data_IF_353691021250
#
_entry.id   IF_353691021250
#
_cell.length_a   1.000
_cell.length_b   1.000
_cell.length_c   1.000
_cell.angle_alpha   90.00
_cell.angle_beta   90.00
_cell.angle_gamma   90.00
#
_symmetry.space_group_name_H-M   'P 1'
#
loop_
_entity.id
_entity.type
_entity.pdbx_description
1 polymer ?
#
# COMPACT_ATOMS: atom_id res chain seq x y z
N UNK A 1 -5.61 -19.45 -7.44
CA UNK A 1 -6.11 -19.05 -6.52
C UNK A 1 -5.54 -19.93 -4.96
N UNK A 2 -5.10 -19.08 -3.79
CA UNK A 2 -4.39 -19.54 -2.72
C UNK A 2 -5.19 -18.70 -1.77
N UNK A 3 -5.23 -19.63 -0.45
CA UNK A 3 -5.96 -19.10 0.79
C UNK A 3 -5.66 -20.08 1.65
N UNK A 4 -5.73 -20.18 2.93
CA UNK A 4 -5.44 -21.15 4.03
C UNK A 4 -6.21 -21.93 4.61
N UNK A 5 -7.54 -21.58 4.08
CA UNK A 5 -8.90 -22.56 3.71
C UNK A 5 -9.68 -23.11 3.18
N UNK A 6 -9.14 -24.31 2.47
CA UNK A 6 -9.82 -24.60 1.20
C UNK A 6 -11.60 -24.17 1.43
N UNK A 7 -12.14 -24.27 2.55
CA UNK A 7 -13.92 -24.48 2.78
C UNK A 7 -14.36 -22.87 2.23
N UNK A 8 -13.47 -22.29 1.92
CA UNK A 8 -13.96 -20.54 2.00
C UNK A 8 -14.10 -20.54 -0.07
N UNK A 9 -13.00 -21.25 -0.90
CA UNK A 9 -13.29 -21.31 -2.30
C UNK A 9 -14.87 -21.37 -3.20
N UNK A 10 -15.81 -22.39 -1.78
CA UNK A 10 -17.08 -22.45 -2.96
C UNK A 10 -17.86 -21.05 -2.82
N UNK A 11 -17.95 -20.26 -1.54
CA UNK A 11 -18.21 -18.72 -1.46
C UNK A 11 -17.67 -17.46 -2.36
N UNK A 12 -16.18 -17.79 -2.83
CA UNK A 12 -15.65 -17.07 -3.46
C UNK A 12 -15.87 -17.40 -5.05
N UNK A 13 -16.14 -18.39 -5.08
CA UNK A 13 -16.21 -19.29 -6.75
C UNK A 13 -18.50 -18.41 -6.94
N UNK A 14 -18.61 -18.53 -5.88
CA UNK A 14 -20.00 -17.38 -6.08
C UNK A 14 -19.83 -16.25 -6.19
N UNK A 15 -19.21 -15.90 -4.94
CA UNK A 15 -18.78 -14.18 -5.39
C UNK A 15 -18.54 -13.71 -6.64
N UNK A 16 -17.57 -14.34 -7.58
CA UNK A 16 -16.74 -14.17 -8.25
C UNK A 16 -18.32 -14.21 -9.53
N UNK A 17 -19.02 -15.16 -9.89
CA UNK A 17 -19.87 -15.78 -10.35
C UNK A 17 -21.13 -14.13 -10.47
N UNK A 18 -21.38 -14.14 -9.28
CA UNK A 18 -22.50 -13.43 -9.02
C UNK A 18 -22.16 -11.81 -10.15
N UNK A 19 -20.79 -11.20 -8.89
CA UNK A 19 -20.33 -9.99 -9.34
C UNK A 19 -19.66 -10.03 -10.53
N UNK A 20 -19.24 -11.09 -11.11
CA UNK A 20 -18.07 -10.54 -12.48
C UNK A 20 -19.02 -11.53 -13.48
N UNK A 21 -19.08 -12.51 -13.56
CA UNK A 21 -19.48 -13.49 -14.83
C UNK A 21 -21.00 -13.25 -14.88
N UNK A 22 -21.95 -13.24 -14.31
CA UNK A 22 -23.14 -12.60 -14.30
C UNK A 22 -23.69 -10.93 -15.02
N UNK A 23 -22.39 -10.23 -14.54
CA UNK A 23 -22.29 -8.68 -14.77
C UNK A 23 -21.82 -8.59 -16.23
N UNK A 24 -20.52 -8.94 -16.14
CA UNK A 24 -20.04 -8.80 -17.74
C UNK A 24 -20.18 -9.80 -18.82
N UNK A 25 -20.31 -9.89 -20.01
CA UNK A 25 -19.89 -10.43 -20.87
C UNK A 25 -18.57 -11.39 -21.24
N UNK A 26 -18.37 -12.41 -21.35
CA UNK A 26 -17.19 -13.08 -22.17
C UNK A 26 -16.34 -12.74 -20.87
N UNK A 27 -16.71 -12.69 -19.65
CA UNK A 27 -15.51 -13.19 -18.19
C UNK A 27 -15.54 -14.82 -18.11
N UNK A 28 -14.17 -15.03 -17.64
CA UNK A 28 -14.33 -16.67 -16.53
C UNK A 28 -13.66 -16.01 -15.55
N UNK A 29 -14.05 -16.54 -14.49
CA UNK A 29 -13.56 -16.66 -13.26
C UNK A 29 -12.76 -18.12 -12.39
N UNK A 30 -13.40 -19.18 -13.56
CA UNK A 30 -12.50 -19.78 -13.41
C UNK A 30 -10.81 -20.23 -12.79
N UNK A 31 -10.80 -21.08 -11.44
CA UNK A 31 -9.35 -20.66 -10.97
C UNK A 31 -8.67 -22.29 -9.85
N UNK A 32 -7.81 -22.68 -10.54
CA UNK A 32 -7.24 -23.73 -9.37
C UNK A 32 -7.11 -23.14 -8.21
N UNK A 33 -7.85 -24.10 -6.94
CA UNK A 33 -7.71 -23.55 -5.47
C UNK A 33 -6.54 -24.54 -4.83
N UNK A 34 -6.00 -23.62 -3.78
CA UNK A 34 -4.83 -24.28 -2.72
C UNK A 34 -5.66 -23.91 -1.79
N UNK A 35 -5.31 -24.30 -0.93
CA UNK A 35 -5.25 -25.92 -0.71
C UNK A 35 -6.76 -26.62 -1.14
N UNK A 36 -6.71 -27.78 -1.74
CA UNK A 36 -8.13 -28.10 -1.64
C UNK A 36 -9.16 -28.28 -0.74
N UNK A 37 -10.59 -28.38 -1.45
CA UNK A 37 -11.49 -28.05 -0.34
C UNK A 37 -11.61 -29.28 1.04
N UNK A 38 -12.25 -28.26 1.80
CA UNK A 38 -12.11 -29.20 3.05
C UNK A 38 -10.66 -29.29 3.82
N UNK A 39 -9.81 -28.95 3.47
CA UNK A 39 -8.52 -29.11 4.08
C UNK A 39 -8.00 -27.28 4.54
N UNK A 40 -7.36 -26.71 5.50
CA UNK A 40 -6.85 -26.31 6.51
C UNK A 40 -5.58 -26.22 5.97
N UNK A 41 -4.48 -25.33 5.34
CA UNK A 41 -3.18 -25.26 5.14
C UNK A 41 -2.44 -23.58 5.05
N UNK A 42 -2.08 -23.24 6.47
CA UNK A 42 -1.57 -22.12 5.72
C UNK A 42 -0.23 -21.91 5.09
N UNK A 43 0.42 -22.90 4.87
CA UNK A 43 1.62 -22.99 3.80
C UNK A 43 1.16 -23.29 2.67
N UNK A 44 -0.18 -23.59 1.95
CA UNK A 44 -0.99 -23.95 0.79
C UNK A 44 -0.15 -23.22 -0.39
N UNK A 45 0.36 -21.61 -0.47
CA UNK A 45 1.21 -21.22 -1.15
C UNK A 45 2.07 -21.61 -1.89
N UNK A 46 2.65 -22.71 -0.85
CA UNK A 46 4.19 -23.13 -1.21
C UNK A 46 3.55 -24.95 -2.70
N UNK A 47 2.91 -25.22 -2.25
CA UNK A 47 2.23 -26.45 -3.20
C UNK A 47 1.31 -25.24 -4.82
N UNK A 48 1.20 -24.43 -4.54
CA UNK A 48 0.51 -23.72 -5.88
C UNK A 48 2.16 -23.02 -6.35
N UNK A 49 2.93 -22.19 -5.69
CA UNK A 49 4.20 -21.70 -6.26
C UNK A 49 5.31 -22.85 -6.96
N UNK A 50 5.00 -24.16 -6.18
CA UNK A 50 6.29 -24.90 -6.12
C UNK A 50 6.23 -25.90 -7.75
N UNK A 51 4.64 -25.67 -8.61
CA UNK A 51 4.58 -25.68 -9.48
C UNK A 51 3.86 -24.90 -11.17
N UNK A 52 4.65 -23.94 -10.15
CA UNK A 52 5.43 -21.88 -10.93
C UNK A 52 6.38 -22.47 -12.33
N UNK A 53 6.66 -22.06 -13.05
CA UNK A 53 7.68 -22.00 -13.37
C UNK A 53 8.59 -20.62 -13.38
N UNK A 54 10.18 -20.37 -13.33
CA UNK A 54 10.42 -19.11 -13.72
C UNK A 54 10.26 -18.23 -14.39
N UNK A 55 9.96 -17.07 -14.34
CA UNK A 55 9.46 -15.87 -15.19
C UNK A 55 7.52 -15.91 -14.63
N UNK A 56 7.30 -16.97 -14.58
CA UNK A 56 5.67 -16.64 -14.12
C UNK A 56 6.04 -15.29 -12.58
N UNK A 57 4.50 -15.24 -12.37
CA UNK A 57 4.39 -13.92 -11.88
C UNK A 57 2.87 -14.13 -10.39
N UNK A 58 3.00 -13.53 -9.36
CA UNK A 58 2.57 -13.98 -8.40
C UNK A 58 1.99 -12.27 -7.92
N UNK A 59 0.39 -12.27 -7.15
CA UNK A 59 0.36 -11.11 -6.57
C UNK A 59 -0.42 -11.26 -5.08
N UNK A 60 0.68 -10.93 -4.30
CA UNK A 60 0.28 -11.38 -2.56
C UNK A 60 -0.86 -9.90 -2.14
N UNK A 61 -1.71 -10.89 -1.52
CA UNK A 61 -3.20 -10.11 -0.85
C UNK A 61 -3.49 -10.79 0.44
N UNK A 62 -2.49 -11.36 0.80
CA UNK A 62 -2.56 -11.78 2.47
C UNK A 62 -2.58 -10.74 3.95
N UNK A 63 -2.83 -11.29 4.95
CA UNK A 63 -2.26 -10.33 5.94
C UNK A 63 -0.73 -9.99 6.34
N UNK A 64 -0.47 -9.01 6.36
CA UNK A 64 0.63 -8.23 6.46
C UNK A 64 2.05 -9.01 6.81
N UNK A 65 1.73 -9.60 8.05
CA UNK A 65 2.59 -10.71 8.61
C UNK A 65 3.24 -11.79 7.63
N UNK A 66 2.50 -11.60 6.32
CA UNK A 66 2.55 -13.23 5.36
C UNK A 66 3.55 -12.91 4.39
N UNK A 67 3.44 -11.33 4.25
CA UNK A 67 3.99 -10.41 2.82
C UNK A 67 5.22 -10.83 2.74
N UNK A 68 6.27 -11.46 3.74
CA UNK A 68 8.00 -11.47 3.38
C UNK A 68 7.88 -12.80 2.90
N UNK A 69 7.57 -14.34 4.11
CA UNK A 69 7.67 -15.56 3.78
C UNK A 69 7.23 -16.07 1.96
N UNK A 70 6.02 -15.37 1.99
CA UNK A 70 5.52 -15.63 0.47
C UNK A 70 6.35 -15.22 -0.56
N UNK A 71 6.77 -13.68 -0.37
CA UNK A 71 7.46 -12.76 -1.09
C UNK A 71 8.44 -13.88 -1.78
N UNK A 72 9.39 -13.84 -0.66
CA UNK A 72 10.80 -14.45 -0.18
C UNK A 72 10.81 -15.48 -1.09
N UNK A 73 9.65 -16.83 -0.89
CA UNK A 73 9.74 -18.32 -1.30
C UNK A 73 9.31 -17.85 -2.76
N UNK A 74 8.70 -17.35 -3.67
CA UNK A 74 8.30 -16.83 -4.63
C UNK A 74 9.76 -16.46 -5.25
N UNK A 75 10.33 -15.55 -5.21
CA UNK A 75 11.36 -14.64 -5.66
C UNK A 75 12.72 -15.92 -5.70
N UNK A 76 12.87 -16.43 -4.67
CA UNK A 76 13.78 -17.49 -4.84
C UNK A 76 13.95 -18.91 -5.91
N UNK A 77 12.57 -19.02 -6.16
CA UNK A 77 12.23 -19.15 -7.53
C UNK A 77 12.08 -19.11 -8.58
N UNK A 78 12.47 -17.80 -9.13
CA UNK A 78 12.42 -16.44 -10.18
C UNK A 78 11.42 -16.14 -10.41
N UNK A 79 9.80 -16.08 -9.30
CA UNK A 79 9.12 -15.60 -10.26
C UNK A 79 8.80 -14.15 -9.44
N UNK A 80 8.02 -13.53 -10.66
CA UNK A 80 7.66 -12.30 -10.03
C UNK A 80 6.41 -11.82 -9.05
N UNK A 81 6.71 -11.02 -8.60
CA UNK A 81 5.87 -10.45 -7.02
C UNK A 81 5.70 -9.18 -7.22
N UNK A 82 4.09 -9.31 -7.13
CA UNK A 82 3.37 -7.93 -6.49
C UNK A 82 3.41 -8.15 -5.06
N UNK A 83 3.62 -7.60 -4.26
CA UNK A 83 3.36 -7.84 -2.87
C UNK A 83 2.24 -6.50 -2.66
N UNK A 84 1.15 -6.38 -1.64
CA UNK A 84 0.57 -5.56 -1.20
C UNK A 84 1.05 -4.56 -0.05
N UNK A 85 0.41 -3.60 -0.19
CA UNK A 85 1.09 -2.44 1.01
C UNK A 85 0.75 -2.60 2.27
N UNK A 86 1.64 -2.81 3.27
CA UNK A 86 3.01 -2.68 3.14
C UNK A 86 3.36 -3.42 2.59
N UNK A 87 4.68 -3.51 2.11
CA UNK A 87 5.31 -4.51 1.40
C UNK A 87 5.68 -5.87 2.81
N UNK A 88 6.35 -5.00 4.05
CA UNK A 88 6.54 -5.50 5.40
C UNK A 88 6.55 -4.91 6.21
N UNK A 89 6.88 -5.98 7.34
CA UNK A 89 6.71 -4.91 8.59
C UNK A 89 7.73 -4.53 9.06
N UNK A 90 9.09 -4.85 8.79
CA UNK A 90 10.44 -5.26 9.57
C UNK A 90 11.14 -4.24 8.54
N UNK A 91 12.10 -3.41 8.23
CA UNK A 91 13.03 -2.86 7.69
C UNK A 91 14.21 -4.17 6.82
N UNK A 92 14.54 -4.74 7.89
CA UNK A 92 14.94 -6.14 7.84
C UNK A 92 14.34 -7.08 6.76
N UNK A 93 13.28 -7.55 6.56
CA UNK A 93 12.84 -8.22 5.68
C UNK A 93 12.57 -7.59 4.32
N UNK A 94 12.21 -6.54 4.41
CA UNK A 94 12.14 -5.48 3.09
C UNK A 94 13.80 -4.87 2.48
N UNK A 95 14.88 -4.72 3.13
CA UNK A 95 15.97 -5.36 2.71
C UNK A 95 16.52 -6.62 2.41
N UNK A 96 15.81 -7.61 3.01
CA UNK A 96 15.83 -8.61 2.26
C UNK A 96 14.89 -9.53 0.95
N UNK A 97 13.89 -9.06 0.93
CA UNK A 97 13.41 -8.65 -0.05
C UNK A 97 14.05 -8.27 -1.18
N UNK A 98 14.71 -6.81 -1.13
CA UNK A 98 15.30 -6.32 -2.40
C UNK A 98 16.95 -6.73 -2.76
N UNK A 99 17.57 -7.83 -1.41
CA UNK A 99 18.73 -8.51 -2.22
C UNK A 99 17.99 -9.84 -2.88
N UNK A 100 17.12 -10.59 -2.39
CA UNK A 100 16.53 -11.30 -2.82
C UNK A 100 16.03 -11.69 -4.74
N UNK A 101 15.35 -10.23 -4.56
CA UNK A 101 15.40 -10.01 -5.93
C UNK A 101 16.00 -9.62 -6.99
N UNK A 102 17.04 -8.91 -6.38
CA UNK A 102 18.17 -8.28 -7.11
C UNK A 102 19.30 -9.99 -7.42
N UNK A 103 19.63 -10.40 -6.95
CA UNK A 103 19.92 -12.30 -6.56
C UNK A 103 19.36 -13.10 -7.73
N UNK A 104 18.11 -13.06 -7.61
CA UNK A 104 17.23 -13.69 -8.86
C UNK A 104 17.03 -13.18 -9.80
N UNK A 105 17.16 -11.76 -10.16
CA UNK A 105 16.72 -11.21 -11.30
C UNK A 105 15.14 -10.95 -11.59
N UNK A 106 14.53 -10.82 -10.18
CA UNK A 106 12.92 -10.82 -10.66
C UNK A 106 12.31 -9.44 -10.68
N UNK A 107 11.22 -8.92 -10.83
CA UNK A 107 10.22 -8.54 -10.84
C UNK A 107 10.26 -8.04 -9.26
N UNK A 108 10.24 -7.75 -8.73
CA UNK A 108 9.23 -7.17 -7.36
C UNK A 108 8.99 -5.93 -7.17
N UNK A 109 7.61 -5.78 -6.95
CA UNK A 109 6.90 -4.23 -7.11
C UNK A 109 5.91 -4.35 -5.79
N UNK A 110 5.75 -3.22 -5.29
CA UNK A 110 4.77 -3.43 -3.92
C UNK A 110 3.35 -2.38 -4.65
N UNK A 111 2.41 -3.09 -4.11
CA UNK A 111 0.78 -2.42 -4.83
C UNK A 111 0.67 -1.11 -3.95
N UNK A 112 0.91 0.20 -5.01
CA UNK A 112 0.74 1.82 -4.43
C UNK A 112 0.36 2.01 -5.41
N UNK A 113 -1.02 1.71 -5.79
CA UNK A 113 -1.50 2.31 -6.79
C UNK A 113 -2.19 4.03 -6.72
N UNK A 114 -1.62 4.39 -5.69
CA UNK A 114 -2.11 5.86 -5.48
C UNK A 114 -0.77 6.65 -6.02
N UNK A 115 0.36 6.18 -6.78
CA UNK A 115 0.98 6.76 -7.42
C UNK A 115 0.50 6.91 -9.04
N UNK A 116 -0.25 6.09 -9.41
CA UNK A 116 -1.16 6.04 -10.95
C UNK A 116 -2.06 6.86 -11.17
N UNK A 117 -2.45 7.66 -9.41
CA UNK A 117 -3.72 8.54 -9.58
C UNK A 117 -3.46 9.55 -10.29
N UNK A 118 -4.10 10.44 -11.02
CA UNK A 118 -4.01 11.35 -11.82
C UNK A 118 -3.81 12.66 -11.38
N UNK A 119 -4.50 12.72 -10.44
CA UNK A 119 -3.97 13.86 -9.08
C UNK A 119 -2.25 13.85 -8.43
N UNK A 120 -2.40 12.62 -7.67
CA UNK A 120 -1.22 12.39 -7.48
C UNK A 120 0.14 12.83 -8.03
N UNK A 121 0.13 11.53 -9.30
CA UNK A 121 1.23 12.05 -10.17
C UNK A 121 1.48 13.25 -11.05
N UNK A 122 0.46 13.93 -11.37
CA UNK A 122 0.86 15.39 -11.79
C UNK A 122 1.15 16.39 -10.84
N UNK A 123 0.63 16.45 -9.26
CA UNK A 123 0.98 16.48 -8.43
C UNK A 123 2.91 16.66 -7.87
N UNK A 124 2.84 15.12 -8.21
CA UNK A 124 4.21 15.09 -8.14
C UNK A 124 5.26 15.64 -9.04
N UNK A 125 5.13 15.79 -10.35
CA UNK A 125 5.75 17.07 -11.31
C UNK A 125 5.52 17.62 -10.70
N UNK A 126 4.74 18.48 -10.80
CA UNK A 126 4.49 19.81 -10.16
C UNK A 126 5.73 20.45 -8.94
N UNK A 127 5.31 19.49 -8.06
CA UNK A 127 6.37 19.63 -6.70
C UNK A 127 7.66 19.63 -7.07
N UNK A 128 8.02 19.35 -8.04
CA UNK A 128 9.41 19.21 -9.02
C UNK A 128 10.25 20.61 -9.15
N UNK A 129 9.15 21.77 -9.39
CA UNK A 129 9.49 23.43 -9.52
C UNK A 129 9.51 23.94 -8.42
N UNK A 130 9.05 22.88 -7.24
CA UNK A 130 8.95 23.95 -5.92
C UNK A 130 10.06 24.28 -5.67
N UNK A 131 11.17 24.32 -5.72
CA UNK A 131 12.51 24.32 -4.81
C UNK A 131 12.72 23.03 -3.51
N UNK A 132 13.58 23.58 -2.70
CA UNK A 132 13.89 23.12 -1.91
C UNK A 132 12.80 22.69 -0.65
N UNK A 133 12.52 21.24 -0.23
CA UNK A 133 11.21 20.81 0.46
C UNK A 133 11.67 21.35 1.44
N UNK A 134 10.12 21.59 2.35
CA UNK A 134 10.38 22.50 3.53
C UNK A 134 9.51 21.77 4.35
N UNK A 135 8.40 21.36 4.34
CA UNK A 135 7.58 20.43 4.63
C UNK A 135 5.99 19.64 4.50
N UNK A 136 5.63 18.32 4.90
CA UNK A 136 4.45 17.51 4.29
C UNK A 136 3.69 17.44 5.56
N UNK A 137 2.29 17.88 5.17
CA UNK A 137 0.96 17.32 6.48
C UNK A 137 0.32 16.53 5.46
N UNK A 138 0.47 14.99 5.82
CA UNK A 138 -0.65 14.27 5.32
C UNK A 138 -1.99 13.27 6.09
N UNK A 139 -3.01 13.34 6.23
CA UNK A 139 -3.77 12.20 7.01
C UNK A 139 -4.64 12.08 6.63
N UNK A 140 -5.16 10.82 6.76
CA UNK A 140 -6.16 9.97 6.70
C UNK A 140 -7.26 8.92 7.76
N UNK A 141 -7.96 9.14 7.75
CA UNK A 141 -8.94 8.97 8.45
C UNK A 141 -10.18 7.48 7.96
N UNK A 142 -10.38 6.46 8.25
CA UNK A 142 -11.76 6.03 8.21
C UNK A 142 -12.61 5.58 9.01
N UNK A 143 -14.25 5.71 9.24
CA UNK A 143 -15.39 5.89 9.93
C UNK A 143 -15.19 4.53 10.55
N UNK A 144 -15.08 4.75 12.37
CA UNK A 144 -14.68 3.81 13.14
C UNK A 144 -15.80 2.20 13.11
N UNK A 145 -16.69 2.55 12.28
CA UNK A 145 -17.34 1.38 11.96
C UNK A 145 -16.36 0.20 11.18
N UNK A 146 -15.66 0.34 10.12
CA UNK A 146 -14.14 -0.31 10.13
C UNK A 146 -13.38 -1.33 10.79
N UNK A 147 -14.08 -0.94 12.51
CA UNK A 147 -13.14 -1.74 13.57
C UNK A 147 -13.66 -3.11 13.47
N UNK A 148 -15.12 -2.95 13.37
CA UNK A 148 -15.84 -4.21 13.52
C UNK A 148 -15.34 -5.47 12.58
N UNK A 149 -15.21 -5.37 11.37
CA UNK A 149 -14.52 -6.20 10.63
C UNK A 149 -12.61 -6.46 10.50
N UNK A 150 -12.17 -5.19 11.01
CA UNK A 150 -10.77 -4.76 11.34
C UNK A 150 -10.32 -5.06 12.25
N UNK A 151 -11.00 -5.50 13.61
CA UNK A 151 -10.51 -5.94 14.70
C UNK A 151 -9.89 -7.14 15.13
N UNK A 152 -10.18 -7.75 13.97
CA UNK A 152 -9.26 -8.90 13.56
C UNK A 152 -8.06 -9.17 13.59
N UNK A 153 -7.20 -8.31 13.40
CA UNK A 153 -5.90 -8.03 13.19
C UNK A 153 -5.70 -6.68 13.64
N UNK A 154 -6.72 -5.43 13.88
CA UNK A 154 -5.98 -4.22 14.17
C UNK A 154 -5.22 -4.16 15.50
N UNK A 155 -4.20 -4.18 16.03
CA UNK A 155 -3.09 -4.24 17.19
C UNK A 155 -3.25 -5.44 17.48
N UNK A 156 -3.08 -6.80 16.78
CA UNK A 156 -2.48 -7.47 16.90
C UNK A 156 -1.50 -7.84 15.81
N UNK A 157 -2.15 -8.03 14.51
CA UNK A 157 -0.94 -8.16 13.21
C UNK A 157 -0.44 -7.19 12.42
N UNK A 158 -1.17 -5.69 12.33
CA UNK A 158 -1.18 -4.58 12.03
C UNK A 158 -1.68 -3.51 13.04
N UNK A 159 -1.36 -2.42 12.66
CA UNK A 159 -1.95 -1.08 12.69
C UNK A 159 -2.51 -0.38 11.55
N UNK A 160 -3.28 1.17 12.57
CA UNK A 160 -3.53 1.99 11.49
C UNK A 160 -2.47 2.39 10.84
N UNK A 161 -1.29 2.64 11.17
CA UNK A 161 -0.34 3.70 10.64
C UNK A 161 0.49 2.77 9.25
N UNK A 162 0.65 1.26 9.67
CA UNK A 162 0.69 0.42 8.11
C UNK A 162 -0.65 0.28 7.31
N UNK A 163 -1.43 0.27 7.92
CA UNK A 163 -2.45 0.35 7.11
C UNK A 163 -3.10 1.44 6.12
N UNK A 164 -3.01 2.33 7.20
CA UNK A 164 -2.89 3.61 6.17
C UNK A 164 -2.11 4.79 5.55
N UNK A 165 -1.56 5.39 6.70
CA UNK A 165 -0.38 6.09 6.48
C UNK A 165 1.03 5.53 5.35
N UNK A 166 1.25 4.65 5.19
CA UNK A 166 1.92 3.58 3.90
C UNK A 166 1.38 4.21 2.89
N UNK A 167 0.14 4.80 2.42
CA UNK A 167 0.13 5.20 1.46
C UNK A 167 0.52 7.00 1.04
N UNK A 168 0.12 7.87 2.09
CA UNK A 168 1.03 9.21 1.92
C UNK A 168 2.64 9.41 2.31
N UNK A 169 2.96 8.35 2.87
CA UNK A 169 4.17 7.99 3.42
C UNK A 169 5.42 7.75 2.00
N UNK A 170 4.40 6.64 1.29
CA UNK A 170 5.15 6.55 -0.10
C UNK A 170 5.26 7.94 -1.35
N UNK A 171 3.91 8.13 -1.19
CA UNK A 171 3.62 9.59 -1.73
C UNK A 171 4.87 10.41 -1.57
N UNK A 172 5.31 10.75 -0.28
CA UNK A 172 5.70 12.27 0.13
C UNK A 172 7.32 11.27 0.07
N UNK A 173 7.76 10.25 -0.07
CA UNK A 173 8.77 9.34 -0.41
C UNK A 173 9.27 9.43 -1.90
N UNK A 174 8.29 8.93 -2.88
CA UNK A 174 8.30 9.59 -4.38
C UNK A 174 8.77 10.57 -4.81
N UNK A 175 7.71 11.87 -3.99
CA UNK A 175 8.37 13.07 -4.47
C UNK A 175 9.61 13.55 -4.40
N UNK A 176 10.37 13.00 -2.79
CA UNK A 176 11.70 13.66 -2.81
C UNK A 176 12.33 12.43 -2.96
N UNK A 177 12.31 11.68 -3.50
CA UNK A 177 13.25 10.88 -4.78
C UNK A 177 14.29 11.65 -5.26
N UNK A 178 15.52 10.92 -4.58
CA UNK A 178 16.48 11.82 -5.22
C UNK A 178 17.06 13.72 -4.96
N UNK A 179 16.10 13.66 -3.72
CA UNK A 179 15.84 15.13 -3.36
C UNK A 179 16.11 15.30 -1.61
N UNK A 180 15.57 14.04 -1.18
CA UNK A 180 15.52 14.31 0.34
C UNK A 180 15.16 12.84 1.33
N UNK A 181 16.42 12.66 2.02
CA UNK A 181 16.48 11.39 2.79
C UNK A 181 15.65 11.69 4.57
N UNK A 182 14.80 10.62 5.04
CA UNK A 182 14.24 10.55 6.62
C UNK A 182 15.62 10.05 7.27
N UNK A 183 15.52 10.97 8.26
CA UNK A 183 16.71 11.07 8.75
C UNK A 183 16.24 10.65 10.93
N UNK A 184 14.54 10.67 11.10
CA UNK A 184 14.78 10.56 12.41
C UNK A 184 12.72 10.63 12.23
N UNK A 185 12.36 10.06 13.24
CA UNK A 185 11.33 9.38 13.28
C UNK A 185 10.44 9.79 15.08
N UNK A 186 9.55 10.25 15.30
CA UNK A 186 9.54 9.91 16.32
C UNK A 186 7.53 10.03 16.11
N UNK A 187 6.83 9.07 17.23
CA UNK A 187 5.42 8.77 16.97
C UNK A 187 4.50 9.06 18.19
N UNK A 188 3.72 9.20 18.04
CA UNK A 188 2.45 9.32 19.59
C UNK A 188 1.37 8.76 18.66
N UNK A 189 0.29 8.66 19.76
CA UNK A 189 -1.24 7.42 19.82
C UNK A 189 -2.21 8.19 20.70
N UNK A 190 -3.47 8.29 19.57
CA UNK A 190 -4.63 8.41 20.68
C UNK A 190 -4.88 6.88 21.26
N UNK A 191 -6.17 6.80 21.82
CA UNK A 191 -6.28 5.59 22.47
C UNK A 191 -7.66 5.62 23.10
N UNK A 192 -8.47 4.74 23.32
CA UNK A 192 -9.85 4.62 23.91
C UNK A 192 -10.99 4.39 23.26
N UNK A 193 -11.33 4.54 22.26
CA UNK A 193 -12.24 4.32 20.90
C UNK A 193 -12.64 2.92 20.49
N UNK A 194 -11.17 2.54 20.29
CA UNK A 194 -11.43 1.12 19.21
C UNK A 194 -11.29 0.44 20.61
N UNK A 195 -10.69 0.37 21.52
CA UNK A 195 -10.46 -0.34 23.15
C UNK A 195 -12.11 -0.26 23.34
N UNK A 196 -13.07 0.56 23.58
CA UNK A 196 -14.15 0.84 24.19
C UNK A 196 -15.41 0.28 23.16
N UNK A 197 -16.15 0.52 24.05
CA UNK A 197 -17.92 -0.30 23.55
C UNK A 197 -17.99 0.98 22.53
N UNK A 198 -18.48 0.21 21.26
CA UNK A 198 -19.18 -1.23 20.73
C UNK A 198 -17.88 -2.15 20.20
N UNK A 199 -17.00 -1.45 19.94
CA UNK A 199 -15.09 -2.24 18.94
C UNK A 199 -14.86 -3.32 19.88
N UNK A 200 -14.34 -2.76 21.11
CA UNK A 200 -13.92 -3.79 22.17
C UNK A 200 -12.50 -4.52 21.30
N UNK A 201 -11.62 -3.74 20.83
CA UNK A 201 -10.17 -4.09 19.98
C UNK A 201 -9.96 -4.42 21.07
N UNK A 202 -8.50 -5.63 21.04
CA UNK A 202 -7.58 -5.26 21.94
C UNK A 202 -6.99 -4.25 22.41
N UNK A 203 -6.16 -3.96 23.72
CA UNK A 203 -5.76 -3.32 24.51
C UNK A 203 -4.26 -2.24 23.75
N UNK A 204 -3.89 -3.63 22.41
CA UNK A 204 -2.65 -2.55 22.13
C UNK A 204 -3.47 -1.78 20.70
N UNK A 205 -5.01 -1.98 20.20
CA UNK A 205 -4.69 -1.25 19.41
C UNK A 205 -5.46 0.14 19.40
N UNK A 206 -4.56 0.84 18.62
CA UNK A 206 -4.21 2.46 18.59
C UNK A 206 -5.30 3.25 17.66
N UNK A 207 -6.26 3.86 18.37
CA UNK A 207 -7.17 4.82 17.39
C UNK A 207 -6.72 5.79 16.47
N UNK A 208 -5.39 6.32 16.79
CA UNK A 208 -4.92 7.41 15.86
C UNK A 208 -3.20 7.18 15.84
N UNK A 209 -2.69 7.14 15.08
CA UNK A 209 -1.03 7.18 15.08
C UNK A 209 -0.73 8.23 14.23
N UNK A 210 0.22 8.99 14.87
CA UNK A 210 0.77 10.32 14.33
C UNK A 210 2.28 10.12 14.32
N UNK A 211 3.06 10.12 13.00
CA UNK A 211 4.53 10.34 12.94
C UNK A 211 5.01 11.77 12.77
N UNK A 212 5.65 11.74 13.13
CA UNK A 212 6.72 13.38 13.16
C UNK A 212 8.34 12.70 12.35
N UNK A 213 8.52 13.06 11.40
CA UNK A 213 9.63 13.04 10.39
C UNK A 213 10.92 14.00 10.02
N UNK A 214 11.14 13.81 10.43
CA UNK A 214 13.16 15.21 10.24
C UNK A 214 13.46 14.35 8.14
N UNK A 215 13.76 15.43 7.69
CA UNK A 215 14.28 14.77 6.52
C UNK A 215 15.90 15.55 6.50
N UNK A 216 16.33 15.03 5.74
CA UNK A 216 17.97 15.65 4.82
C UNK A 216 17.67 15.91 3.90
N UNK A 217 17.65 17.18 3.37
CA UNK A 217 18.14 17.29 1.29
C UNK A 217 19.59 16.61 1.53
N UNK A 218 19.96 16.08 0.32
CA UNK A 218 20.59 15.59 -0.54
C UNK A 218 21.52 16.32 -1.33
N UNK A 219 20.64 17.76 -1.58
CA UNK A 219 21.68 18.59 -2.56
C UNK A 219 22.12 19.53 -1.91
N UNK A 220 21.52 20.06 -0.83
CA UNK A 220 21.75 20.92 0.36
C UNK A 220 21.91 20.47 1.37
N UNK A 221 22.99 20.41 2.04
CA UNK A 221 23.44 20.21 3.92
C UNK A 221 22.78 20.79 4.75
N UNK A 222 22.73 22.39 4.16
CA UNK A 222 21.76 23.17 5.20
C UNK A 222 20.37 22.90 5.19
N UNK A 223 19.51 22.15 4.30
CA UNK A 223 18.18 22.00 3.92
C UNK A 223 17.39 20.94 4.85
N UNK A 224 16.76 21.00 6.21
CA UNK A 224 15.90 20.11 6.43
C UNK A 224 14.40 20.44 6.39
N UNK A 225 14.19 19.39 5.94
CA UNK A 225 12.59 19.47 6.62
C UNK A 225 11.69 18.80 7.32
N UNK A 226 10.38 18.85 7.76
CA UNK A 226 9.88 18.17 8.44
C UNK A 226 8.38 17.37 7.71
N UNK A 227 7.89 15.61 8.30
CA UNK A 227 6.81 15.50 7.58
C UNK A 227 5.60 15.00 8.74
N UNK A 228 4.71 15.07 8.55
CA UNK A 228 3.65 14.62 9.58
C UNK A 228 2.76 13.94 8.97
N UNK A 229 2.86 12.57 9.63
CA UNK A 229 1.75 11.52 9.00
C UNK A 229 0.07 11.13 9.70
N UNK A 230 -0.93 11.38 9.91
CA UNK A 230 -1.77 10.82 10.89
C UNK A 230 -2.42 9.76 10.11
N UNK A 231 -3.01 8.63 10.99
CA UNK A 231 -3.89 7.90 10.44
C UNK A 231 -4.77 7.89 11.79
N UNK A 232 -5.82 7.62 11.29
CA UNK A 232 -7.21 7.11 12.14
C UNK A 232 -8.30 6.30 11.98
N UNK A 233 -8.82 5.46 12.83
CA UNK A 233 -10.25 4.80 12.74
C UNK A 233 -11.25 5.46 13.48
N UNK A 234 -10.98 6.96 13.67
CA UNK A 234 -12.27 7.04 14.43
C UNK A 234 -13.27 8.42 13.87
N UNK A 235 -12.89 8.08 11.99
CA UNK A 235 -13.93 9.52 11.43
C UNK A 235 -15.42 9.17 12.23
N UNK A 236 -15.90 9.93 11.96
CA UNK A 236 -17.49 10.17 12.45
C UNK A 236 -18.49 8.64 11.15
N UNK A 237 -19.30 8.23 12.14
CA UNK A 237 -20.07 7.11 11.18
C UNK A 237 -20.39 7.74 9.51
N UNK A 238 -21.22 9.27 9.73
CA UNK A 238 -21.47 9.40 9.17
C UNK A 238 -20.94 11.11 8.46
N UNK A 239 -19.75 10.79 8.11
CA UNK A 239 -18.88 11.44 7.48
C UNK A 239 -18.93 11.29 6.02
N UNK A 240 -19.81 10.88 5.05
CA UNK A 240 -19.91 10.70 3.89
C UNK A 240 -19.10 10.44 3.14
N UNK A 241 -17.57 10.31 3.55
CA UNK A 241 -16.59 10.08 2.85
C UNK A 241 -16.19 8.55 3.63
N UNK A 242 -15.81 6.95 2.41
CA UNK A 242 -15.31 6.47 3.20
C UNK A 242 -13.98 6.32 3.85
N UNK A 243 -13.02 7.24 2.95
CA UNK A 243 -11.89 7.46 3.66
C UNK A 243 -11.50 8.87 3.43
N UNK A 244 -11.40 10.05 4.40
CA UNK A 244 -10.86 11.07 4.48
C UNK A 244 -9.23 10.98 4.09
N UNK A 245 -9.00 11.39 2.82
CA UNK A 245 -7.13 11.67 2.65
C UNK A 245 -7.17 12.74 2.09
N UNK A 246 -6.03 13.43 3.06
CA UNK A 246 -5.67 14.67 2.67
C UNK A 246 -3.69 14.83 2.84
N UNK A 247 -3.00 15.86 2.33
CA UNK A 247 -2.24 15.82 1.75
C UNK A 247 -1.18 17.31 1.51
N UNK A 248 -0.47 17.80 2.00
CA UNK A 248 -0.14 19.14 1.40
C UNK A 248 1.38 18.52 1.94
N UNK A 249 1.98 19.56 0.45
CA UNK A 249 3.63 19.74 -0.05
C UNK A 249 3.67 21.15 0.15
N UNK A 250 5.16 21.60 1.00
CA UNK A 250 5.90 22.98 1.09
C UNK A 250 6.73 22.88 0.40
N UNK A 251 7.36 23.68 -0.73
CA UNK A 251 8.98 23.96 -1.05
C UNK A 251 9.11 25.50 -0.59
N UNK A 252 10.53 25.48 -0.89
CA UNK A 252 10.62 27.01 -1.26
C UNK A 252 10.29 27.82 -1.96
N UNK A 253 9.70 27.86 -2.93
CA UNK A 253 9.03 28.23 -4.14
C UNK A 253 7.41 28.44 -4.09
N UNK A 254 6.87 27.65 -3.39
CA UNK A 254 5.53 27.00 -3.62
C UNK A 254 5.31 25.76 -3.04
N UNK A 255 3.55 25.66 -3.13
CA UNK A 255 3.00 24.51 -2.27
C UNK A 255 2.46 23.30 -3.31
N UNK A 256 1.87 22.54 -3.13
CA UNK A 256 0.54 21.97 -3.14
C UNK A 256 -0.89 21.50 -1.70
N UNK A 257 -1.56 21.81 -2.55
CA UNK A 257 -2.34 21.11 -1.33
C UNK A 257 -3.66 19.92 -2.15
N UNK A 258 -3.84 18.98 -1.91
CA UNK A 258 -4.68 17.62 -2.31
C UNK A 258 -5.61 17.11 -1.19
N UNK A 259 -7.08 17.17 -1.61
CA UNK A 259 -7.93 16.98 -0.95
C UNK A 259 -8.88 15.14 -2.14
N UNK A 260 -8.46 14.35 -1.75
CA UNK A 260 -9.00 13.45 -2.04
C UNK A 260 -10.72 12.44 -1.66
N UNK A 261 -10.89 12.71 -0.40
CA UNK A 261 -12.13 12.72 0.08
C UNK A 261 -13.30 13.44 -0.61
N UNK A 262 -13.15 14.62 -1.31
CA UNK A 262 -14.30 15.71 -2.14
C UNK A 262 -13.77 15.64 -3.39
N UNK A 263 -13.73 14.62 -4.43
CA UNK A 263 -12.98 15.06 -5.75
C UNK A 263 -14.37 14.08 -6.79
N UNK A 264 -14.87 14.57 -7.54
CA UNK A 264 -15.54 13.98 -8.65
C UNK A 264 -17.36 14.51 -8.32
N UNK A 265 -18.15 13.73 -7.66
CA UNK A 265 -19.59 14.43 -8.05
C UNK A 265 -20.27 13.51 -5.69
N UNK A 266 -21.13 13.95 -5.60
CA UNK A 266 -21.58 13.66 -4.42
C UNK A 266 -22.90 13.06 -5.13
N UNK A 267 -23.40 12.32 -3.87
CA UNK A 267 -25.06 12.24 -4.05
C UNK A 267 -25.90 12.77 -2.94
N UNK A 268 -27.08 12.73 -2.46
CA UNK A 268 -27.88 12.80 -0.99
C UNK A 268 -28.61 11.93 -1.71
N UNK A 269 -29.16 10.96 -0.63
CA UNK A 269 -30.25 9.68 -0.87
C UNK A 269 -30.76 9.84 0.75
N UNK A 270 -32.04 9.44 0.75
CA UNK A 270 -32.98 9.49 1.90
C UNK A 270 -32.33 8.94 3.13
N UNK A 271 -31.94 7.80 2.69
CA UNK A 271 -31.78 6.54 3.99
C UNK A 271 -30.25 6.88 4.15
N UNK A 272 -29.20 7.11 2.91
CA UNK A 272 -27.74 7.26 3.80
C UNK A 272 -27.31 8.63 4.16
N UNK A 273 -28.12 9.61 3.43
CA UNK A 273 -27.87 11.20 3.28
C UNK A 273 -26.21 11.28 2.14
N UNK A 274 -25.94 12.71 2.28
CA UNK A 274 -24.45 12.86 1.47
C UNK A 274 -23.76 12.03 1.61
N UNK A 275 -23.10 11.24 0.06
CA UNK A 275 -21.86 10.99 0.00
C UNK A 275 -21.32 11.34 -0.60
N UNK A 276 -19.45 10.94 -0.75
CA UNK A 276 -18.90 11.49 -2.22
C UNK A 276 -18.19 10.59 -2.56
N UNK A 277 -18.56 10.16 -4.38
CA UNK A 277 -17.78 9.08 -5.09
C UNK A 277 -16.14 9.79 -5.48
N UNK A 278 -15.69 8.53 -6.04
CA UNK A 278 -14.41 8.63 -6.49
C UNK A 278 -14.62 8.20 -7.32
N UNK A 279 -14.65 8.52 -8.81
CA UNK A 279 -15.15 8.42 -9.89
C UNK A 279 -13.65 7.79 -10.67
N UNK A 280 -12.28 7.90 -10.06
CA UNK A 280 -11.41 7.50 -10.82
C UNK A 280 -10.48 6.57 -10.56
N UNK A 281 -10.81 5.66 -9.36
CA UNK A 281 -10.03 4.45 -9.03
C UNK A 281 -10.61 3.20 -10.26
N UNK A 282 -12.10 2.91 -10.23
CA UNK A 282 -12.25 1.75 -11.19
C UNK A 282 -13.90 2.13 -11.59
N UNK A 283 -13.98 1.80 -13.02
CA UNK A 283 -15.30 1.83 -13.08
C UNK A 283 -16.25 0.47 -12.97
N UNK A 284 -17.29 0.13 -12.02
CA UNK A 284 -17.94 -1.08 -11.78
C UNK A 284 -18.73 -1.09 -12.87
N UNK A 285 -19.53 -0.56 -13.65
CA UNK A 285 -20.21 -0.75 -14.61
C UNK A 285 -19.80 -1.33 -15.95
N UNK A 286 -20.74 -2.43 -16.77
CA UNK A 286 -20.45 -2.54 -17.71
C UNK A 286 -20.92 -1.49 -18.77
N UNK A 287 -19.77 -1.75 -19.96
CA UNK A 287 -19.70 -1.17 -21.32
C UNK A 287 -21.08 -1.35 -22.14
N UNK A 288 -21.59 -0.29 -22.49
CA UNK A 288 -22.71 -0.06 -23.72
C UNK A 288 -22.86 -1.36 -24.70
N UNK A 289 -21.77 -2.25 -24.61
CA UNK A 289 -22.05 -3.72 -25.43
C UNK A 289 -22.14 -5.13 -24.13
N UNK A 290 -22.06 -4.02 -22.82
CA UNK A 290 -21.95 -5.45 -21.67
C UNK A 290 -20.85 -6.09 -21.33
N UNK A 291 -19.69 -5.57 -21.88
CA UNK A 291 -18.15 -6.13 -21.42
C UNK A 291 -18.13 -5.22 -20.33
N UNK A 292 -16.81 -6.09 -19.81
CA UNK A 292 -16.21 -5.11 -18.58
C UNK A 292 -15.30 -3.97 -19.14
N UNK A 293 -15.69 -2.61 -18.20
CA UNK A 293 -14.86 -1.57 -18.51
C UNK A 293 -14.50 -0.58 -17.60
N UNK A 294 -13.76 -2.11 -16.36
CA UNK A 294 -13.04 -0.95 -15.39
C UNK A 294 -12.12 -0.42 -15.12
N UNK A 295 -11.31 -0.78 -16.52
CA UNK A 295 -9.98 0.51 -16.53
C UNK A 295 -9.87 1.39 -17.41
N UNK A 296 -11.12 2.20 -16.80
CA UNK A 296 -10.67 3.32 -16.95
C UNK A 296 -10.40 4.33 -15.77
N UNK A 297 -9.98 3.66 -14.66
CA UNK A 297 -9.62 4.19 -13.34
C UNK A 297 -8.15 3.97 -13.12
N UNK A 298 -7.52 4.35 -12.34
CA UNK A 298 -5.71 4.11 -11.99
C UNK A 298 -5.78 3.13 -10.73
N UNK A 299 -7.06 2.58 -10.92
CA UNK A 299 -6.95 1.02 -9.72
C UNK A 299 -6.41 0.04 -10.17
N UNK A 300 -6.35 -0.26 -11.11
CA UNK A 300 -5.78 -1.36 -11.98
C UNK A 300 -4.53 -1.36 -12.95
N UNK A 301 -3.66 -0.18 -12.32
CA UNK A 301 -2.90 0.53 -13.22
C UNK A 301 -1.39 -0.23 -12.65
N UNK A 302 -1.46 -0.35 -11.33
CA UNK A 302 -0.32 -0.88 -10.50
C UNK A 302 -0.04 -2.20 -10.68
N UNK A 303 -1.23 -2.75 -10.78
CA UNK A 303 -1.22 -4.68 -11.55
C UNK A 303 -0.77 -4.56 -13.26
N UNK A 304 -0.96 -3.87 -13.92
CA UNK A 304 -0.67 -3.49 -15.39
C UNK A 304 0.47 -3.23 -15.59
N UNK A 305 1.41 -2.66 -14.48
CA UNK A 305 2.68 -1.82 -14.62
C UNK A 305 3.65 -2.69 -14.65
N UNK A 306 3.29 -3.60 -13.07
CA UNK A 306 3.84 -5.02 -12.93
C UNK A 306 4.10 -6.24 -13.81
N UNK A 307 2.82 -6.53 -14.76
CA UNK A 307 2.58 -7.68 -15.98
C UNK A 307 3.44 -7.22 -17.10
N UNK A 308 3.23 -5.82 -17.22
CA UNK A 308 4.19 -5.64 -18.48
C UNK A 308 5.78 -5.57 -17.82
N UNK A 309 5.94 -5.53 -16.50
CA UNK A 309 7.38 -5.37 -16.35
C UNK A 309 8.00 -7.08 -16.51
N UNK A 310 6.74 -7.72 -15.76
CA UNK A 310 7.34 -9.17 -15.79
C UNK A 310 7.64 -9.61 -17.07
N UNK A 311 6.96 -9.39 -18.23
CA UNK A 311 7.05 -9.36 -19.29
C UNK A 311 7.89 -9.26 -20.49
N UNK A 312 8.64 -7.94 -20.18
CA UNK A 312 9.07 -7.10 -20.67
C UNK A 312 10.68 -7.86 -20.32
N UNK A 313 10.94 -7.89 -18.87
CA UNK A 313 12.12 -8.82 -18.02
C UNK A 313 12.22 -9.92 -19.16
N UNK A 314 11.07 -10.96 -18.84
CA UNK A 314 11.00 -12.39 -19.77
C UNK A 314 11.27 -12.45 -20.86
N UNK A 315 11.11 -11.09 -21.32
CA UNK A 315 11.28 -11.04 -23.28
C UNK A 315 12.94 -10.47 -23.17
N UNK A 316 13.85 -10.57 -21.88
CA UNK A 316 14.98 -9.97 -22.23
C UNK A 316 15.30 -8.45 -22.44
N UNK A 317 14.24 -7.65 -22.80
CA UNK A 317 14.01 -6.83 -23.27
C UNK A 317 14.46 -5.71 -22.57
N UNK A 318 14.32 -5.92 -20.82
CA UNK A 318 14.27 -4.89 -19.84
C UNK A 318 15.01 -5.88 -18.76
N UNK A 319 15.67 -5.17 -17.77
CA UNK A 319 16.08 -5.42 -16.54
C UNK A 319 14.93 -5.23 -15.59
N UNK A 320 14.75 -6.07 -14.32
CA UNK A 320 14.23 -5.51 -13.34
C UNK A 320 14.97 -4.25 -12.54
N UNK A 321 15.77 -3.91 -12.50
CA UNK A 321 16.24 -2.38 -11.86
C UNK A 321 16.20 -1.21 -12.76
N UNK A 322 15.73 -1.28 -14.50
CA UNK A 322 15.22 -0.35 -15.54
C UNK A 322 14.08 0.38 -14.40
N UNK A 323 13.12 -0.25 -13.93
CA UNK A 323 11.56 -0.04 -13.28
C UNK A 323 12.16 0.83 -12.13
N UNK A 324 13.45 0.60 -11.31
CA UNK A 324 14.01 1.52 -10.20
C UNK A 324 14.08 3.29 -10.87
N UNK A 325 14.30 3.41 -11.91
CA UNK A 325 14.84 4.41 -12.85
C UNK A 325 13.94 5.20 -13.08
N UNK A 326 12.83 4.38 -13.27
CA UNK A 326 11.63 4.77 -14.37
C UNK A 326 10.66 5.53 -12.74
N UNK A 327 10.76 5.37 -11.49
CA UNK A 327 10.20 5.41 -10.42
C UNK A 327 9.11 4.87 -9.83
N UNK A 328 8.86 3.63 -10.65
CA UNK A 328 7.85 2.63 -10.14
C UNK A 328 7.58 2.27 -8.48
N UNK A 329 7.00 1.90 -7.98
CA UNK A 329 6.62 1.16 -6.43
C UNK A 329 7.27 -0.27 -6.59
N UNK A 330 8.73 -0.21 -6.91
CA UNK A 330 9.67 -1.38 -7.06
C UNK A 330 9.88 -1.55 -5.34
N UNK A 331 10.19 -2.54 -5.14
CA UNK A 331 10.80 -3.10 -3.83
C UNK A 331 12.09 -2.34 -3.39
N UNK A 332 12.84 -1.85 -4.10
CA UNK A 332 13.72 -1.03 -3.94
C UNK A 332 13.81 0.79 -3.89
N UNK A 333 12.61 1.00 -4.69
CA UNK A 333 12.00 2.39 -4.49
C UNK A 333 11.23 2.50 -3.31
N UNK A 334 10.63 1.44 -2.49
CA UNK A 334 9.51 1.50 -1.23
C UNK A 334 10.76 1.56 -0.07
N UNK A 335 11.41 1.02 0.14
CA UNK A 335 12.38 0.98 1.47
C UNK A 335 12.31 1.90 2.30
N UNK A 336 12.30 3.08 2.13
CA UNK A 336 12.00 4.42 2.98
C UNK A 336 10.07 4.28 3.66
N UNK A 337 9.55 3.90 2.96
CA UNK A 337 8.12 3.52 3.21
C UNK A 337 8.06 2.88 4.59
N UNK A 338 8.94 2.04 3.96
CA UNK A 338 8.76 0.42 5.97
C UNK A 338 9.80 1.21 6.37
N UNK A 339 11.21 1.48 6.26
CA UNK A 339 11.69 2.11 7.19
C UNK A 339 10.89 3.37 8.29
N UNK A 340 10.14 4.00 7.44
CA UNK A 340 9.55 5.25 8.50
C UNK A 340 8.38 4.67 9.33
N UNK A 341 7.67 3.81 8.77
CA UNK A 341 6.58 2.63 9.49
C UNK A 341 6.92 2.08 10.89
N UNK A 342 8.44 1.23 10.28
CA UNK A 342 8.77 0.83 11.12
C UNK A 342 9.46 1.41 12.47
N UNK A 343 10.22 2.63 12.12
CA UNK A 343 10.63 3.71 12.77
C UNK A 343 9.79 4.01 13.83
N UNK A 344 8.33 4.63 13.02
CA UNK A 344 7.24 4.92 14.26
C UNK A 344 7.06 3.56 14.90
N UNK A 345 6.42 2.74 14.23
CA UNK A 345 6.23 1.77 15.54
C UNK A 345 7.27 1.18 16.67
N UNK A 346 8.35 1.33 16.83
CA UNK A 346 9.59 1.19 16.97
C UNK A 346 9.33 2.23 18.22
N UNK A 347 9.36 3.61 17.44
CA UNK A 347 9.48 4.64 18.12
C UNK A 347 8.15 5.06 19.55
N UNK A 348 7.00 4.12 19.08
CA UNK A 348 5.58 4.01 19.68
C UNK A 348 5.92 3.38 20.82
N UNK A 349 6.23 2.23 20.66
CA UNK A 349 6.82 1.06 21.30
C UNK A 349 7.71 1.86 22.88
N UNK A 350 8.81 1.83 22.17
CA UNK A 350 9.79 2.52 23.08
C UNK A 350 9.83 3.74 23.64
N UNK A 351 9.15 4.44 23.04
CA UNK A 351 8.80 5.96 23.67
C UNK A 351 10.42 6.46 23.01
N UNK A 352 10.83 6.43 22.42
CA UNK A 352 12.15 7.10 21.94
C UNK A 352 11.92 7.68 20.24
N UNK A 353 13.01 8.92 19.99
CA UNK A 353 13.03 8.90 18.72
C UNK A 353 13.61 7.73 18.05
N UNK A 354 13.88 7.28 17.04
CA UNK A 354 14.27 6.35 16.00
C UNK A 354 15.04 7.18 14.28
N UNK A 355 16.61 6.68 14.71
CA UNK A 355 17.10 7.40 13.28
C UNK A 355 17.04 6.60 12.46
N UNK A 356 17.04 7.11 11.15
CA UNK A 356 16.76 6.44 9.72
C UNK A 356 18.24 6.60 9.17
N UNK A 357 18.99 6.04 8.81
CA UNK A 357 20.75 5.75 8.29
C UNK A 357 20.57 4.99 7.20
N UNK A 358 21.61 5.26 6.43
CA UNK A 358 22.25 4.43 5.28
C UNK A 358 23.52 3.81 5.37
N UNK A 359 23.60 2.44 5.65
CA UNK A 359 24.94 2.08 5.41
C UNK A 359 25.33 0.86 4.57
N UNK A 360 26.06 1.61 3.30
CA UNK A 360 26.09 0.76 1.87
C UNK A 360 25.05 1.02 1.42
N UNK A 361 24.65 -0.40 0.85
CA UNK A 361 23.39 -0.35 0.11
C UNK A 361 22.12 -0.55 1.29
N UNK A 362 21.91 -0.56 2.31
CA UNK A 362 21.37 -1.09 3.29
C UNK A 362 20.59 0.02 4.31
N UNK A 363 19.64 0.37 4.31
CA UNK A 363 18.69 1.09 5.12
C UNK A 363 18.78 0.56 6.39
N UNK A 364 19.14 1.15 7.73
CA UNK A 364 19.63 0.98 9.35
C UNK A 364 18.44 1.31 9.85
N UNK A 365 17.73 1.05 11.27
CA UNK A 365 17.40 1.81 12.55
C UNK A 365 17.97 1.89 13.31
N UNK A 366 18.17 3.08 14.12
CA UNK A 366 18.63 3.08 15.15
C UNK A 366 18.50 3.99 16.05
#
# INVERSE_FOLDING_TARGET
MVGVNGGKFPAIRQHLQENIENVYKDMDTSFEEYPKEGNIDPEAYKDAIDKMSPGDAIIVFTPDSTHHPISLYAIERGIHVLVTKPATKLLSHHNELIAAARKHNVVCFVEHHKRFDPVYSDAKVRAQALGEFNFFNAWMSQPKSQLETFRAWAGKDSDISYYLSSHHIDICCWILQDKAVPTRVVASAATGIATGEPYNCVPQTEDTITLLVDWQSIQSPGHKGTAVYTASWTAPLKAGIHSAQHWYYMGSKGDINVDQAHRGYDITVDETGKTWYNPFYMKYSPSETGHFDGQRGYGYISIEKFIDAAREVNAGVAKPSDYDGYGYPTITNTVLTTAILNAGRISLDEKRAVGIKKIGDKWILE
#
